data_IF_740206881655
#
_entry.id   IF_740206881655
#
_cell.length_a   1.000
_cell.length_b   1.000
_cell.length_c   1.000
_cell.angle_alpha   90.00
_cell.angle_beta   90.00
_cell.angle_gamma   90.00
#
_symmetry.space_group_name_H-M   'P 1'
#
loop_
_entity.id
_entity.type
_entity.pdbx_description
1 polymer ?
#
# COMPACT_ATOMS: atom_id res chain seq x y z
N UNK A 1 23.85 -0.80 18.64
CA UNK A 1 22.87 -1.54 18.09
C UNK A 1 23.63 -1.70 16.83
N UNK A 2 24.10 -2.67 15.93
CA UNK A 2 24.16 -2.54 14.37
C UNK A 2 23.09 -2.80 13.97
N UNK A 3 22.90 -1.39 13.10
CA UNK A 3 21.72 -1.38 12.85
C UNK A 3 22.23 -2.17 11.12
N UNK A 4 21.29 -2.12 10.19
CA UNK A 4 21.31 -2.87 8.75
C UNK A 4 22.36 -1.49 7.71
N UNK A 5 22.96 -1.70 7.18
CA UNK A 5 23.75 -0.68 6.08
C UNK A 5 23.10 -0.03 5.62
N UNK A 6 23.04 1.29 5.10
CA UNK A 6 21.94 2.10 4.43
C UNK A 6 21.46 1.93 3.09
N UNK A 7 22.62 0.98 2.63
CA UNK A 7 22.39 0.06 1.17
C UNK A 7 21.72 -1.24 1.58
N UNK A 8 21.41 -1.97 2.48
CA UNK A 8 20.45 -2.67 2.48
C UNK A 8 19.02 -2.58 2.91
N UNK A 9 19.14 -1.66 3.47
CA UNK A 9 17.72 -0.77 4.22
C UNK A 9 17.12 -0.11 2.65
N UNK A 10 17.75 0.79 1.47
CA UNK A 10 17.08 1.43 0.69
C UNK A 10 16.86 0.26 -0.58
N UNK A 11 17.72 -1.08 -0.65
CA UNK A 11 17.58 -2.27 -1.86
C UNK A 11 16.42 -3.04 -1.28
N UNK A 12 15.93 -3.12 0.06
CA UNK A 12 14.96 -3.46 0.84
C UNK A 12 13.18 -3.02 0.42
N UNK A 13 13.59 -1.19 0.84
CA UNK A 13 12.55 -0.13 0.08
C UNK A 13 12.33 -0.40 -0.93
N UNK A 14 13.14 -0.29 -2.51
CA UNK A 14 12.95 0.19 -3.44
C UNK A 14 12.30 -1.52 -4.08
N UNK A 15 12.54 -2.43 -3.75
CA UNK A 15 12.15 -4.00 -3.91
C UNK A 15 10.63 -3.79 -3.57
N UNK A 16 10.81 -3.71 -1.73
CA UNK A 16 8.91 -3.58 -1.14
C UNK A 16 8.02 -2.60 -2.13
N UNK A 17 8.67 -1.14 -2.24
CA UNK A 17 7.80 -0.23 -3.11
C UNK A 17 7.22 -0.79 -4.70
N UNK A 18 8.41 -1.86 -5.28
CA UNK A 18 7.68 -2.59 -6.61
C UNK A 18 6.63 -3.33 -6.34
N UNK A 19 7.46 -4.25 -5.09
CA UNK A 19 6.12 -5.18 -4.82
C UNK A 19 4.53 -4.39 -4.55
N UNK A 20 4.63 -3.73 -3.73
CA UNK A 20 3.47 -2.89 -3.36
C UNK A 20 2.73 -2.19 -4.55
N UNK A 21 3.21 -1.35 -5.19
CA UNK A 21 2.58 -1.45 -6.71
C UNK A 21 1.98 -2.82 -7.18
N UNK A 22 2.98 -3.53 -7.91
CA UNK A 22 2.21 -5.14 -8.15
C UNK A 22 1.29 -5.22 -7.61
N UNK A 23 1.30 -5.72 -6.05
CA UNK A 23 0.52 -5.81 -5.30
C UNK A 23 -0.75 -5.32 -5.54
N UNK A 24 -1.03 -3.94 -4.87
CA UNK A 24 -1.75 -3.03 -5.59
C UNK A 24 -2.51 -2.95 -7.28
N UNK A 25 -1.77 -3.19 -7.65
CA UNK A 25 -2.45 -3.73 -9.80
C UNK A 25 -3.26 -4.72 -9.52
N UNK A 26 -2.42 -6.03 -8.87
CA UNK A 26 -3.11 -7.14 -9.03
C UNK A 26 -4.42 -7.23 -8.33
N UNK A 27 -4.18 -6.48 -6.93
CA UNK A 27 -5.56 -6.13 -6.02
C UNK A 27 -6.84 -5.33 -7.45
N UNK A 28 -6.39 -4.39 -7.89
CA UNK A 28 -6.95 -3.93 -9.22
C UNK A 28 -8.02 -4.47 -9.53
N UNK A 29 -7.36 -5.48 -10.82
CA UNK A 29 -7.29 -6.42 -11.54
C UNK A 29 -8.36 -7.74 -10.69
N UNK A 30 -8.10 -7.97 -9.83
CA UNK A 30 -8.93 -8.95 -9.06
C UNK A 30 -10.46 -8.57 -8.31
N UNK A 31 -9.80 -7.15 -8.07
CA UNK A 31 -11.42 -6.87 -7.35
C UNK A 31 -12.35 -6.22 -8.78
N UNK A 32 -11.95 -5.73 -9.44
CA UNK A 32 -12.87 -4.78 -10.93
C UNK A 32 -13.29 -6.31 -11.64
N UNK A 33 -12.79 -7.52 -11.52
CA UNK A 33 -13.12 -9.23 -12.15
C UNK A 33 -14.46 -9.41 -10.95
N UNK A 34 -14.33 -9.66 -9.81
CA UNK A 34 -15.07 -9.85 -8.97
C UNK A 34 -16.37 -9.00 -9.07
N UNK A 35 -16.30 -7.79 -9.10
CA UNK A 35 -17.46 -6.41 -9.96
C UNK A 35 -18.10 -6.67 -10.48
N UNK A 36 -17.11 -7.00 -11.86
CA UNK A 36 -18.27 -7.05 -13.03
C UNK A 36 -18.59 -8.52 -12.87
N UNK A 37 -18.26 -9.60 -12.51
CA UNK A 37 -18.85 -11.11 -12.09
C UNK A 37 -20.32 -10.80 -11.55
N UNK A 38 -20.25 -9.67 -10.44
CA UNK A 38 -21.30 -9.30 -9.72
C UNK A 38 -22.44 -8.92 -10.47
N UNK A 39 -21.73 -7.69 -11.18
CA UNK A 39 -22.80 -7.36 -12.02
C UNK A 39 -23.43 -8.29 -13.24
N UNK A 40 -22.88 -8.69 -13.78
CA UNK A 40 -22.94 -10.33 -14.48
C UNK A 40 -24.11 -11.19 -13.82
N UNK A 41 -24.21 -11.31 -12.59
CA UNK A 41 -24.60 -12.56 -11.96
C UNK A 41 -23.92 -13.78 -12.66
N UNK A 42 -22.72 -13.69 -13.03
CA UNK A 42 -22.09 -14.86 -13.18
C UNK A 42 -21.54 -15.53 -12.15
N UNK A 43 -21.29 -16.82 -12.10
CA UNK A 43 -20.63 -17.69 -11.17
C UNK A 43 -19.07 -16.99 -10.92
N UNK A 44 -18.28 -16.95 -9.58
CA UNK A 44 -17.01 -16.39 -9.73
C UNK A 44 -16.42 -18.05 -9.33
N UNK A 45 -15.02 -18.16 -9.61
CA UNK A 45 -14.19 -18.57 -9.02
C UNK A 45 -14.01 -18.51 -7.62
N UNK A 46 -13.85 -19.86 -7.13
CA UNK A 46 -13.43 -19.33 -5.53
C UNK A 46 -12.26 -18.79 -5.17
N UNK A 47 -11.44 -19.29 -5.56
CA UNK A 47 -9.71 -18.91 -5.67
C UNK A 47 -9.60 -17.11 -5.49
N UNK A 48 -10.58 -16.73 -6.46
CA UNK A 48 -10.24 -14.94 -7.10
C UNK A 48 -10.35 -14.92 -5.42
N UNK A 49 -11.62 -14.79 -4.96
CA UNK A 49 -11.79 -14.31 -3.37
C UNK A 49 -10.36 -14.19 -2.39
N UNK A 50 -9.85 -15.07 -2.34
CA UNK A 50 -8.60 -15.96 -1.62
C UNK A 50 -7.33 -14.84 -2.26
N UNK A 51 -7.25 -14.88 -3.56
CA UNK A 51 -6.00 -14.00 -4.11
C UNK A 51 -6.24 -12.80 -3.35
N UNK A 52 -7.49 -12.17 -4.25
CA UNK A 52 -7.63 -10.65 -3.38
C UNK A 52 -7.21 -10.58 -1.98
N UNK A 53 -7.87 -11.23 -1.18
CA UNK A 53 -8.08 -11.17 0.19
C UNK A 53 -5.84 -11.10 0.69
N UNK A 54 -5.43 -12.40 -0.20
CA UNK A 54 -4.28 -12.87 0.26
C UNK A 54 -3.27 -11.43 0.21
N UNK A 55 -3.34 -11.04 -1.12
CA UNK A 55 -2.65 -9.78 -1.67
C UNK A 55 -3.02 -8.70 -0.92
N UNK A 56 -3.96 -8.74 -0.93
CA UNK A 56 -4.35 -7.15 0.43
C UNK A 56 -3.92 -7.37 1.77
N UNK A 57 -3.91 -8.52 2.26
CA UNK A 57 -2.71 -8.71 3.59
C UNK A 57 -1.54 -8.67 3.27
N UNK A 58 -0.78 -8.87 2.24
CA UNK A 58 0.49 -8.45 1.58
C UNK A 58 1.06 -7.29 1.45
N UNK A 59 0.20 -7.06 0.46
CA UNK A 59 0.26 -5.61 0.43
C UNK A 59 0.46 -4.08 1.65
N UNK A 60 -0.79 -4.84 2.77
CA UNK A 60 -0.60 -4.15 3.81
C UNK A 60 0.62 -4.38 4.65
N UNK A 61 1.13 -5.19 4.81
CA UNK A 61 2.49 -5.85 4.89
C UNK A 61 3.53 -5.43 4.67
N UNK A 62 3.91 -4.71 3.45
CA UNK A 62 4.38 -4.24 2.27
C UNK A 62 4.91 -2.94 2.66
N UNK A 63 3.89 -2.66 3.03
CA UNK A 63 3.42 -0.88 2.76
C UNK A 63 4.06 -0.46 4.74
N UNK A 64 3.54 -1.44 5.68
CA UNK A 64 3.92 -1.27 7.43
C UNK A 64 5.70 -1.72 7.04
N UNK A 65 5.89 -2.38 6.26
CA UNK A 65 7.96 -2.75 6.01
C UNK A 65 7.77 -1.47 5.71
N UNK A 66 7.36 -0.97 4.73
CA UNK A 66 8.14 0.28 4.13
C UNK A 66 8.41 1.68 5.10
N UNK A 67 7.50 1.55 5.80
CA UNK A 67 7.17 2.76 6.89
C UNK A 67 8.05 1.98 7.99
N UNK A 68 8.58 1.31 8.25
CA UNK A 68 9.35 0.69 9.53
C UNK A 68 10.95 0.70 8.89
N UNK A 69 10.92 0.95 7.62
CA UNK A 69 12.71 1.01 7.27
C UNK A 69 12.39 2.33 7.11
N UNK A 70 11.42 3.45 6.53
CA UNK A 70 11.56 4.81 6.58
C UNK A 70 11.66 5.39 8.12
N UNK A 71 11.28 4.98 8.57
CA UNK A 71 11.55 5.41 10.39
C UNK A 71 12.84 4.94 10.87
N UNK A 72 13.37 4.05 10.73
CA UNK A 72 14.55 3.74 10.73
C UNK A 72 15.35 3.75 10.08
N UNK A 73 15.49 4.21 8.71
CA UNK A 73 16.59 5.11 8.00
C UNK A 73 16.76 6.41 8.42
N UNK A 74 15.56 7.57 8.71
CA UNK A 74 15.88 8.41 8.91
C UNK A 74 16.32 8.90 10.16
N UNK A 75 15.32 7.87 11.28
CA UNK A 75 15.90 8.27 12.68
C UNK A 75 17.78 8.05 12.81
N UNK A 76 18.25 6.74 11.79
CA UNK A 76 19.34 6.41 11.79
C UNK A 76 20.88 7.47 11.24
N UNK A 77 19.52 7.61 10.46
CA UNK A 77 20.89 8.89 9.53
C UNK A 77 21.02 10.28 10.06
N UNK A 78 19.55 11.00 10.21
CA UNK A 78 19.23 12.02 10.95
C UNK A 78 19.35 12.66 11.93
N UNK A 79 18.83 11.77 13.20
CA UNK A 79 18.97 11.66 14.12
C UNK A 79 17.34 12.13 14.77
N UNK A 80 16.56 12.28 13.96
CA UNK A 80 15.03 12.84 13.62
C UNK A 80 14.20 12.79 12.48
N UNK A 81 13.03 12.00 12.80
CA UNK A 81 11.95 12.02 11.69
C UNK A 81 11.99 13.15 10.30
N UNK A 82 12.21 14.20 10.85
CA UNK A 82 12.31 15.50 9.79
C UNK A 82 10.38 16.02 9.74
N UNK A 83 10.61 16.83 8.68
CA UNK A 83 9.28 16.99 7.55
C UNK A 83 9.62 17.36 6.50
N UNK A 84 8.74 15.92 6.01
CA UNK A 84 9.30 15.85 4.77
C UNK A 84 8.16 15.35 4.13
N UNK A 85 7.47 15.88 2.41
CA UNK A 85 6.25 15.66 1.94
C UNK A 85 6.49 13.69 1.65
N UNK A 86 7.44 12.97 1.87
CA UNK A 86 7.22 11.84 1.71
C UNK A 86 6.93 11.31 2.70
N UNK A 87 7.08 11.42 4.08
CA UNK A 87 6.48 11.44 5.36
C UNK A 87 5.07 11.56 5.48
N UNK A 88 4.66 12.66 5.51
CA UNK A 88 2.99 12.58 4.72
C UNK A 88 2.56 11.60 3.99
N UNK A 89 2.95 12.01 2.46
CA UNK A 89 2.33 11.25 2.13
C UNK A 89 2.66 9.33 2.31
N UNK A 90 3.84 8.65 2.97
CA UNK A 90 3.67 7.91 2.95
C UNK A 90 2.72 7.26 4.71
N UNK A 91 2.48 8.74 5.33
CA UNK A 91 1.67 8.27 6.66
C UNK A 91 -0.14 7.96 6.00
N UNK A 92 0.12 9.13 4.60
CA UNK A 92 -1.17 9.09 4.32
C UNK A 92 -1.85 7.59 3.56
N UNK A 93 -0.56 7.13 2.69
CA UNK A 93 -0.79 5.90 2.19
C UNK A 93 -1.44 5.02 2.91
N UNK A 94 -0.80 5.13 4.13
CA UNK A 94 -0.84 4.19 5.56
C UNK A 94 -2.52 4.09 5.95
N UNK A 95 -2.77 4.81 6.27
CA UNK A 95 -3.98 5.65 6.66
C UNK A 95 -5.12 5.23 6.13
N UNK A 96 -4.89 4.99 4.47
CA UNK A 96 -6.03 4.86 3.30
C UNK A 96 -6.06 3.12 3.57
N UNK A 97 -4.93 2.47 3.67
CA UNK A 97 -4.36 1.31 3.59
C UNK A 97 -5.29 0.62 4.58
N UNK A 98 -5.24 1.19 5.58
CA UNK A 98 -6.10 0.57 6.68
C UNK A 98 -7.43 1.30 6.54
N UNK A 99 -7.81 1.91 6.38
CA UNK A 99 -9.00 2.44 5.95
C UNK A 99 -9.69 1.73 4.82
N UNK A 100 -9.57 0.67 3.73
CA UNK A 100 -9.44 0.16 2.78
C UNK A 100 -9.70 -1.35 3.44
N UNK A 101 -8.49 -1.84 4.15
CA UNK A 101 -8.69 -3.16 4.96
C UNK A 101 -9.80 -3.11 5.97
N UNK A 102 -9.87 -2.12 6.73
CA UNK A 102 -11.09 -1.99 7.71
C UNK A 102 -12.73 -1.74 6.80
N UNK A 103 -12.61 -0.89 5.77
CA UNK A 103 -14.03 -0.82 5.00
C UNK A 103 -14.19 -2.07 4.47
N UNK A 104 -12.88 -3.04 3.64
CA UNK A 104 -13.39 -4.79 3.28
C UNK A 104 -14.16 -5.20 3.87
N UNK A 105 -13.42 -5.77 5.45
CA UNK A 105 -14.39 -6.23 6.91
C UNK A 105 -15.70 -5.95 6.93
N UNK A 106 -16.08 -4.78 6.74
CA UNK A 106 -17.33 -4.29 7.19
C UNK A 106 -18.62 -4.74 5.80
N UNK A 107 -17.78 -5.48 4.55
CA UNK A 107 -18.74 -5.49 3.79
C UNK A 107 -19.68 -6.35 3.94
N UNK A 108 -21.28 -6.23 3.87
CA UNK A 108 -21.87 -6.94 4.10
C UNK A 108 -23.14 -6.76 3.87
N UNK A 109 -24.66 -7.13 3.56
CA UNK A 109 -25.53 -7.02 2.86
C UNK A 109 -26.16 -5.88 4.10
N UNK A 110 -26.09 -5.67 5.18
CA UNK A 110 -26.11 -4.62 6.20
C UNK A 110 -25.59 -3.50 5.83
N UNK A 111 -24.50 -3.29 5.47
CA UNK A 111 -23.80 -2.54 5.52
C UNK A 111 -23.10 -1.73 3.71
N UNK A 112 -24.30 -1.68 2.81
CA UNK A 112 -23.75 -1.31 1.99
C UNK A 112 -23.07 -0.20 1.46
N UNK A 113 -22.96 0.78 2.40
CA UNK A 113 -22.06 2.02 2.17
C UNK A 113 -20.28 1.38 2.25
N UNK A 114 -19.81 0.10 3.19
CA UNK A 114 -18.53 -0.35 3.04
C UNK A 114 -18.19 -0.80 1.79
N UNK A 115 -18.68 -0.84 0.87
CA UNK A 115 -18.46 -1.33 -0.53
C UNK A 115 -17.32 -0.26 -1.21
N UNK A 116 -18.82 1.21 -0.89
CA UNK A 116 -18.49 2.45 -1.56
C UNK A 116 -17.41 3.09 -0.90
N UNK A 117 -17.30 2.64 0.17
CA UNK A 117 -16.03 3.18 0.69
C UNK A 117 -14.49 2.79 0.43
N UNK A 118 -14.34 1.29 0.28
CA UNK A 118 -13.65 0.27 0.23
C UNK A 118 -13.38 0.82 -1.53
N UNK A 119 -14.28 0.83 -2.20
CA UNK A 119 -14.21 1.19 -3.95
C UNK A 119 -13.28 2.58 -3.59
N UNK A 120 -14.06 3.86 -3.52
CA UNK A 120 -13.52 5.62 -3.25
C UNK A 120 -12.05 5.02 -2.83
N UNK A 121 -11.62 4.59 -1.80
CA UNK A 121 -10.37 4.43 -1.11
C UNK A 121 -9.59 4.33 -1.68
N UNK A 122 -9.66 3.15 -2.30
CA UNK A 122 -8.53 2.01 -3.41
C UNK A 122 -8.48 3.43 -4.24
N UNK A 123 -9.33 4.28 -4.87
CA UNK A 123 -9.07 5.17 -6.19
C UNK A 123 -8.37 6.14 -5.70
N UNK A 124 -8.41 6.45 -4.25
CA UNK A 124 -7.22 7.40 -3.64
C UNK A 124 -6.53 7.13 -3.25
N UNK A 125 -6.12 5.91 -3.32
CA UNK A 125 -4.77 5.00 -2.84
C UNK A 125 -4.13 5.25 -3.90
N UNK A 126 -4.38 4.61 -5.05
CA UNK A 126 -3.99 4.78 -6.89
C UNK A 126 -3.24 6.38 -6.46
N UNK A 127 -3.63 7.65 -6.43
CA UNK A 127 -3.26 8.94 -6.42
C UNK A 127 -2.19 8.71 -5.03
N UNK A 128 -2.30 8.57 -3.85
CA UNK A 128 -1.47 8.29 -3.24
C UNK A 128 -0.04 7.24 -3.34
N UNK A 129 -0.35 6.70 -4.07
CA UNK A 129 0.85 5.42 -4.35
C UNK A 129 1.43 6.30 -5.48
N UNK A 130 1.12 7.44 -6.32
CA UNK A 130 1.76 8.47 -7.30
C UNK A 130 2.37 8.94 -6.89
N UNK A 131 1.76 9.75 -5.69
CA UNK A 131 2.63 10.74 -5.03
C UNK A 131 3.57 9.99 -4.03
N UNK A 132 3.19 8.87 -3.60
CA UNK A 132 4.71 9.00 -2.69
C UNK A 132 5.65 8.16 -3.40
N UNK A 133 5.22 7.29 -4.76
CA UNK A 133 6.64 6.83 -5.24
C UNK A 133 7.44 8.32 -5.81
N UNK A 134 6.73 9.23 -6.32
CA UNK A 134 7.83 10.47 -6.72
C UNK A 134 8.24 11.12 -5.43
N UNK A 135 7.81 11.39 -4.18
CA UNK A 135 8.34 11.91 -3.30
C UNK A 135 9.51 11.50 -2.60
N UNK A 136 9.13 9.81 -3.38
CA UNK A 136 10.31 8.94 -2.59
C UNK A 136 11.71 8.66 -3.05
N UNK A 137 11.10 8.75 -4.65
CA UNK A 137 12.36 8.87 -5.75
C UNK A 137 13.01 10.42 -5.68
N UNK A 138 12.64 11.77 -4.86
CA UNK A 138 13.16 12.59 -4.86
C UNK A 138 14.05 12.34 -3.25
N UNK A 139 13.81 11.19 -2.17
CA UNK A 139 14.32 11.41 -1.35
C UNK A 139 15.43 9.96 -1.74
N UNK A 140 15.35 9.48 -2.14
CA UNK A 140 16.41 8.36 -2.79
C UNK A 140 17.54 9.07 -3.78
N UNK A 141 17.51 10.37 -4.56
CA UNK A 141 18.29 10.80 -5.26
C UNK A 141 19.16 11.29 -4.03
N UNK A 142 18.89 12.00 -3.17
CA UNK A 142 19.96 11.99 -2.00
C UNK A 142 20.91 11.72 -1.33
N UNK A 143 20.88 10.32 -1.87
CA UNK A 143 21.48 9.07 -1.33
C UNK A 143 22.13 8.51 -2.57
N UNK A 144 22.18 9.16 -3.85
CA UNK A 144 23.08 8.38 -4.76
C UNK A 144 24.17 9.82 -4.98
N UNK A 145 25.39 9.29 -5.49
CA UNK A 145 26.27 10.22 -5.81
C UNK A 145 26.22 11.17 -6.67
#
# INVERSE_FOLDING_TARGET
MDLPSFILLWKVAAWSMGLAIAAYLLLTISGMYIFVQRQRSQPRPSWLRFLHLGTGIVMTMLVLLLLGIGIVGTLGHFGTLGHSWHLFAGLGVVSLVFLSVWSAVQISLMQPWARSLHIGTNFVLFVGFLWVSLTGWDVVQKYLP
#
